data_IF_462927319666
#
_entry.id   IF_462927319666
#
_cell.length_a   1.000
_cell.length_b   1.000
_cell.length_c   1.000
_cell.angle_alpha   90.00
_cell.angle_beta   90.00
_cell.angle_gamma   90.00
#
_symmetry.space_group_name_H-M   'P 1'
#
loop_
_entity.id
_entity.type
_entity.pdbx_description
1 polymer ?
#
# COMPACT_ATOMS: atom_id res chain seq x y z
N UNK A 1 -10.68 -24.35 -16.53
CA UNK A 1 -10.02 -23.51 -15.81
C UNK A 1 -11.05 -22.47 -15.19
N UNK A 2 -12.04 -22.81 -13.73
CA UNK A 2 -13.07 -21.52 -13.13
C UNK A 2 -12.29 -20.34 -13.00
N UNK A 3 -12.96 -19.11 -14.08
CA UNK A 3 -12.50 -18.31 -13.96
C UNK A 3 -12.78 -17.41 -12.14
N UNK A 4 -12.13 -16.75 -11.86
CA UNK A 4 -11.97 -16.42 -10.39
C UNK A 4 -12.79 -15.15 -10.11
N UNK A 5 -13.88 -15.46 -9.48
CA UNK A 5 -14.97 -14.58 -9.02
C UNK A 5 -14.60 -13.45 -8.65
N UNK A 6 -15.21 -11.92 -9.45
CA UNK A 6 -14.99 -10.62 -9.33
C UNK A 6 -14.56 -10.65 -7.52
N UNK A 7 -14.00 -9.66 -7.62
CA UNK A 7 -12.94 -8.80 -6.18
C UNK A 7 -13.90 -8.16 -5.93
N UNK A 8 -14.29 -8.30 -4.28
CA UNK A 8 -15.39 -6.86 -3.73
C UNK A 8 -14.98 -5.75 -4.13
N UNK A 9 -15.57 -4.78 -4.34
CA UNK A 9 -14.99 -3.31 -4.70
C UNK A 9 -15.36 -2.64 -3.03
N UNK A 10 -14.84 -1.51 -3.05
CA UNK A 10 -14.98 -1.15 -2.29
C UNK A 10 -14.44 0.26 -1.96
N UNK A 11 -15.23 1.52 -1.79
CA UNK A 11 -15.10 3.16 -1.82
C UNK A 11 -13.98 3.02 -0.75
N UNK A 12 -14.07 4.65 -0.39
CA UNK A 12 -12.98 5.50 0.41
C UNK A 12 -13.80 5.71 1.57
N UNK A 13 -15.43 5.57 1.22
CA UNK A 13 -15.93 5.32 2.91
C UNK A 13 -15.50 4.28 3.62
N UNK A 14 -16.05 3.26 2.75
CA UNK A 14 -15.59 2.07 3.61
C UNK A 14 -14.15 1.65 3.87
N UNK A 15 -13.33 2.05 3.43
CA UNK A 15 -11.46 1.98 3.62
C UNK A 15 -11.66 2.89 4.77
N UNK A 16 -11.88 4.04 5.16
CA UNK A 16 -12.44 4.51 6.30
C UNK A 16 -12.80 4.02 7.75
N UNK A 17 -13.36 2.96 7.90
CA UNK A 17 -14.07 2.30 8.61
C UNK A 17 -13.04 1.15 9.13
N UNK A 18 -11.77 0.72 7.92
CA UNK A 18 -11.12 -0.37 8.55
C UNK A 18 -10.45 -0.24 9.44
N UNK A 19 -9.99 -1.78 10.29
CA UNK A 19 -8.99 -1.65 11.56
C UNK A 19 -7.65 -2.20 11.00
N UNK A 20 -6.73 -1.08 11.18
CA UNK A 20 -5.10 -1.94 11.03
C UNK A 20 -4.61 -1.29 10.09
N UNK A 21 -3.85 -1.86 9.50
CA UNK A 21 -3.11 -1.12 8.35
C UNK A 21 -3.57 -1.70 7.14
N UNK A 22 -4.51 -0.80 6.26
CA UNK A 22 -5.00 -1.57 4.86
C UNK A 22 -4.75 -0.37 4.02
N UNK A 23 -4.16 -0.91 2.80
CA UNK A 23 -3.96 0.05 1.62
C UNK A 23 -5.94 0.23 0.64
N UNK A 24 -6.65 0.76 -0.17
CA UNK A 24 -7.64 0.96 -0.87
C UNK A 24 -6.91 0.84 -2.18
N UNK A 25 -6.23 -0.03 -3.29
CA UNK A 25 -5.93 0.12 -4.31
C UNK A 25 -7.31 -0.39 -5.84
N UNK A 26 -7.16 0.63 -6.38
CA UNK A 26 -8.78 0.23 -6.97
C UNK A 26 -9.92 -0.35 -6.82
N UNK A 27 -10.11 -0.13 -5.65
CA UNK A 27 -11.00 -0.37 -5.25
C UNK A 27 -11.32 -1.92 -4.60
N UNK A 28 -9.86 -2.30 -4.20
CA UNK A 28 -9.55 -3.85 -3.75
C UNK A 28 -8.56 -3.56 -2.35
N UNK A 29 -8.49 -4.42 -1.40
CA UNK A 29 -7.89 -4.23 0.06
C UNK A 29 -6.94 -4.98 -0.82
N UNK A 30 -5.77 -4.32 0.31
CA UNK A 30 -4.44 -4.98 0.36
C UNK A 30 -3.81 -4.74 2.10
N UNK A 31 -3.60 -5.89 2.38
CA UNK A 31 -2.92 -5.83 3.69
C UNK A 31 -1.49 -4.82 3.45
N UNK A 32 -1.16 -3.68 4.11
CA UNK A 32 0.56 -3.19 4.34
C UNK A 32 1.60 -4.09 4.43
N UNK A 33 2.40 -4.25 3.61
CA UNK A 33 3.40 -4.87 3.96
C UNK A 33 4.07 -4.60 5.28
N UNK A 34 4.75 -5.33 6.08
CA UNK A 34 5.51 -5.10 7.53
C UNK A 34 6.10 -3.87 7.41
N UNK A 35 6.54 -3.37 8.33
CA UNK A 35 7.27 -2.17 8.39
C UNK A 35 8.80 -1.73 7.97
N UNK A 36 8.94 -1.50 7.20
CA UNK A 36 10.61 -1.60 6.19
C UNK A 36 11.29 -1.32 7.32
N UNK A 37 12.45 -2.84 7.09
CA UNK A 37 13.53 -2.41 7.33
C UNK A 37 15.15 -1.78 6.78
N UNK A 38 15.75 -2.05 8.02
CA UNK A 38 17.14 -1.28 7.34
C UNK A 38 17.58 -0.81 5.96
N UNK A 39 17.38 -1.68 5.38
CA UNK A 39 18.02 -1.91 4.16
C UNK A 39 16.88 -0.87 2.97
N UNK A 40 15.66 -1.32 3.31
CA UNK A 40 14.78 -0.54 2.68
C UNK A 40 14.53 1.15 3.28
N UNK A 41 14.69 1.42 4.30
CA UNK A 41 14.72 2.76 4.73
C UNK A 41 15.91 3.63 4.10
N UNK A 42 16.93 2.75 4.30
CA UNK A 42 18.87 3.05 2.94
C UNK A 42 18.47 4.21 1.88
N UNK A 43 17.78 2.99 1.35
CA UNK A 43 17.17 3.18 -0.11
C UNK A 43 16.54 4.57 -0.17
N UNK A 44 15.39 4.65 0.50
CA UNK A 44 14.51 5.94 0.64
C UNK A 44 15.17 7.01 0.81
N UNK A 45 15.59 6.80 2.05
CA UNK A 45 16.97 8.09 2.50
C UNK A 45 17.91 8.46 0.93
N UNK A 46 18.52 7.82 0.65
CA UNK A 46 19.74 7.89 -0.48
C UNK A 46 18.51 8.63 -1.68
N UNK A 47 17.08 8.12 -2.11
CA UNK A 47 16.25 9.02 -3.18
C UNK A 47 15.94 10.19 -2.55
N UNK A 48 15.47 10.02 -1.72
CA UNK A 48 15.02 11.71 -0.65
C UNK A 48 15.78 12.53 -0.97
N UNK A 49 17.02 12.28 -0.55
CA UNK A 49 18.30 13.29 -0.42
C UNK A 49 18.36 13.94 -1.74
N UNK A 50 18.96 13.01 -3.14
CA UNK A 50 18.88 13.33 -4.26
C UNK A 50 17.62 13.94 -4.52
N UNK A 51 16.48 14.07 -4.61
CA UNK A 51 15.31 14.67 -5.07
C UNK A 51 15.39 16.21 -4.34
N UNK A 52 15.95 16.10 -2.42
CA UNK A 52 16.06 17.81 -2.40
C UNK A 52 17.08 18.66 -2.42
N UNK A 53 18.39 17.81 -2.89
CA UNK A 53 19.32 18.59 -3.81
C UNK A 53 19.49 19.04 -5.15
N UNK A 54 18.25 18.55 -6.19
CA UNK A 54 17.89 19.24 -7.23
C UNK A 54 17.30 19.97 -7.34
#
# INVERSE_FOLDING_TARGET
MADPAPLEQYTINDHRQWEGDWELIRGIPHAMPPSPGFDHQRASLRIARQLDEA
#
